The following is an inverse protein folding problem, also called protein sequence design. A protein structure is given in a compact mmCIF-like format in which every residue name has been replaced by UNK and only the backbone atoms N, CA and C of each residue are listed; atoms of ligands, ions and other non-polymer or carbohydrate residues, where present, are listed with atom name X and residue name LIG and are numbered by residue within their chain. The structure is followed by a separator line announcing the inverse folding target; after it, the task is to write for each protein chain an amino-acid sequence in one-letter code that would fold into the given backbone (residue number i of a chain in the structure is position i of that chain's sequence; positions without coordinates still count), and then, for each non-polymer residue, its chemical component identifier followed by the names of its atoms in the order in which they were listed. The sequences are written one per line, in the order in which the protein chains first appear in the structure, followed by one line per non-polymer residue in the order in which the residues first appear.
data_IF_994284423151
#
_entry.id   IF_994284423151
#
_cell.length_a   1.000
_cell.length_b   1.000
_cell.length_c   1.000
_cell.angle_alpha   90.00
_cell.angle_beta   90.00
_cell.angle_gamma   90.00
#
_symmetry.space_group_name_H-M   'P 1'
#
loop_
_entity.id
_entity.type
_entity.pdbx_description
1 polymer ?
#
# COMPACT_ATOMS: atom_id res chain seq x y z
N UNK A 1 30.68 18.97 -1.51
CA UNK A 1 30.61 17.82 -1.85
C UNK A 1 32.26 16.64 -1.09
N UNK A 2 31.00 15.52 -0.95
CA UNK A 2 31.62 14.29 -0.60
C UNK A 2 31.46 12.95 -1.29
N UNK A 3 32.39 11.91 -1.49
CA UNK A 3 32.24 10.36 -1.42
C UNK A 3 32.53 9.61 -0.30
N UNK A 4 30.98 9.03 -0.62
CA UNK A 4 30.78 8.11 0.01
C UNK A 4 31.57 6.35 0.03
N UNK A 5 32.77 6.52 0.25
CA UNK A 5 34.00 5.33 -0.10
C UNK A 5 34.38 4.63 -1.02
N UNK A 6 34.86 3.69 -1.54
CA UNK A 6 35.62 3.46 -2.67
C UNK A 6 34.62 2.83 -3.89
N UNK A 7 33.51 2.00 -3.48
CA UNK A 7 32.33 1.54 -4.48
C UNK A 7 31.15 2.65 -4.83
N UNK A 8 31.37 3.83 -4.29
CA UNK A 8 30.42 5.03 -5.17
C UNK A 8 31.73 5.96 -6.02
N UNK A 9 30.80 5.54 -7.25
CA UNK A 9 31.67 6.49 -8.54
C UNK A 9 31.18 8.09 -8.67
N UNK A 10 30.21 8.61 -7.87
CA UNK A 10 29.42 9.94 -7.63
C UNK A 10 29.99 10.66 -6.48
N UNK A 11 30.28 11.85 -6.81
CA UNK A 11 30.50 12.91 -5.37
C UNK A 11 29.38 13.98 -5.73
N UNK A 12 28.96 14.10 -4.22
CA UNK A 12 27.48 14.14 -3.58
C UNK A 12 27.76 15.45 -2.86
N UNK A 13 26.76 16.40 -2.79
CA UNK A 13 26.30 17.78 -1.92
C UNK A 13 24.66 17.87 -1.96
N UNK A 14 24.36 18.39 -1.22
CA UNK A 14 22.89 18.83 -0.69
C UNK A 14 22.57 20.23 -0.17
N UNK A 15 23.45 20.94 0.58
CA UNK A 15 23.85 22.05 0.48
C UNK A 15 24.66 23.07 -0.46
N UNK A 16 23.75 23.62 -1.62
CA UNK A 16 24.22 23.85 -2.90
C UNK A 16 23.97 25.44 -2.83
N UNK A 17 24.44 26.33 -4.00
CA UNK A 17 24.46 27.55 -4.26
C UNK A 17 22.82 27.76 -4.74
N UNK A 18 22.52 28.96 -4.43
CA UNK A 18 21.15 29.44 -5.16
C UNK A 18 21.49 30.60 -6.10
N UNK A 19 20.41 30.94 -6.60
CA UNK A 19 20.86 31.73 -7.40
C UNK A 19 21.15 33.21 -6.74
N UNK A 20 21.22 33.66 -5.68
CA UNK A 20 21.54 34.16 -4.78
C UNK A 20 23.10 34.52 -4.23
N UNK A 21 23.60 33.18 -4.63
CA UNK A 21 24.92 32.89 -4.34
C UNK A 21 25.44 32.81 -3.08
N UNK A 22 23.91 31.99 -2.34
CA UNK A 22 24.34 31.73 -1.25
C UNK A 22 23.95 30.07 -0.58
N UNK A 23 24.75 29.24 -0.46
CA UNK A 23 24.78 28.16 0.25
C UNK A 23 23.31 28.12 0.72
N UNK A 24 22.00 26.59 0.63
CA UNK A 24 21.14 26.31 1.19
C UNK A 24 20.65 25.41 0.96
N UNK A 25 20.01 24.81 1.62
CA UNK A 25 19.04 23.73 1.40
C UNK A 25 17.72 23.87 0.77
N UNK A 26 17.60 22.99 -0.09
CA UNK A 26 16.78 23.22 -1.38
C UNK A 26 15.37 21.88 -1.11
N UNK A 27 13.96 22.50 -0.66
CA UNK A 27 12.91 21.44 -0.23
C UNK A 27 12.01 21.63 -1.21
N UNK A 28 11.51 20.52 -1.69
CA UNK A 28 9.43 21.12 -2.72
C UNK A 28 10.04 21.52 -3.88
N UNK A 29 11.27 21.30 -4.64
CA UNK A 29 11.08 21.88 -5.78
C UNK A 29 11.05 20.92 -6.62
N UNK A 30 10.57 21.67 -8.31
CA UNK A 30 10.24 20.81 -8.98
C UNK A 30 11.31 19.77 -9.76
N UNK A 31 11.31 18.56 -10.60
CA UNK A 31 12.17 18.27 -11.36
C UNK A 31 13.22 19.38 -12.11
N UNK A 32 12.60 20.54 -13.05
CA UNK A 32 13.24 21.49 -13.63
C UNK A 32 14.15 22.09 -12.69
N UNK A 33 13.66 22.96 -11.56
CA UNK A 33 14.59 23.64 -10.34
C UNK A 33 15.24 22.81 -9.99
N UNK A 34 15.40 21.94 -9.91
CA UNK A 34 16.38 20.53 -9.10
C UNK A 34 17.62 20.80 -10.39
N UNK A 35 17.55 20.33 -11.78
CA UNK A 35 18.26 20.57 -12.38
C UNK A 35 19.31 21.58 -12.33
N UNK A 36 18.43 22.63 -12.54
CA UNK A 36 19.08 24.40 -12.50
C UNK A 36 20.03 24.70 -11.49
N UNK A 37 19.45 23.57 -10.75
CA UNK A 37 20.00 24.25 -9.04
C UNK A 37 21.51 23.57 -9.63
N UNK A 38 21.19 22.12 -9.15
CA UNK A 38 22.54 21.03 -9.83
C UNK A 38 23.40 21.85 -11.26
N UNK A 39 22.85 21.64 -12.09
CA UNK A 39 23.96 22.88 -12.92
C UNK A 39 24.58 24.24 -12.14
N UNK A 40 23.87 24.92 -11.99
CA UNK A 40 24.24 26.12 -10.71
C UNK A 40 26.17 25.68 -9.96
N UNK A 41 25.78 24.38 -9.47
CA UNK A 41 26.60 24.06 -8.76
C UNK A 41 27.64 22.93 -9.48
N UNK A 42 28.66 23.70 -10.10
CA UNK A 42 29.81 23.27 -11.02
C UNK A 42 29.59 22.15 -11.88
N UNK A 43 28.13 22.72 -12.81
CA UNK A 43 27.41 21.72 -13.76
C UNK A 43 27.51 20.30 -13.32
N UNK A 44 27.01 20.05 -12.27
CA UNK A 44 26.44 18.94 -11.28
C UNK A 44 25.03 18.43 -12.13
N UNK A 45 24.68 16.79 -11.70
CA UNK A 45 23.72 16.34 -12.08
C UNK A 45 22.68 16.05 -10.99
N UNK A 46 21.36 15.93 -10.86
CA UNK A 46 20.80 15.36 -9.71
C UNK A 46 21.63 13.40 -9.45
N UNK A 47 21.58 12.98 -8.56
CA UNK A 47 22.14 11.29 -8.88
C UNK A 47 21.27 10.07 -9.25
N UNK A 48 21.97 9.11 -9.68
CA UNK A 48 21.09 8.08 -10.53
C UNK A 48 20.29 7.77 -9.45
N UNK A 49 18.87 6.75 -9.62
CA UNK A 49 18.54 6.53 -9.00
C UNK A 49 19.52 4.84 -8.15
N UNK A 50 20.09 4.11 -8.55
CA UNK A 50 20.97 3.26 -8.30
C UNK A 50 21.89 4.19 -7.20
N UNK A 51 22.39 5.39 -7.53
CA UNK A 51 23.36 5.65 -6.67
C UNK A 51 22.66 6.61 -5.02
N UNK A 52 21.19 6.83 -5.08
CA UNK A 52 20.80 6.80 -4.43
C UNK A 52 20.41 5.67 -3.17
N UNK A 53 19.82 5.21 -3.76
CA UNK A 53 19.49 3.17 -3.50
C UNK A 53 20.36 2.81 -2.76
N UNK A 54 22.15 2.75 -3.40
CA UNK A 54 22.61 1.81 -2.66
C UNK A 54 23.24 3.16 -1.74
N UNK A 55 22.94 4.20 -1.13
CA UNK A 55 23.57 4.90 0.23
C UNK A 55 24.74 5.69 -0.46
N UNK A 56 24.87 5.62 -1.73
CA UNK A 56 26.47 6.41 -2.24
C UNK A 56 25.82 8.28 -2.42
N UNK A 57 24.59 8.88 -1.93
CA UNK A 57 24.28 10.32 -2.11
C UNK A 57 23.97 10.37 -0.45
N UNK A 58 23.69 9.53 0.11
CA UNK A 58 23.66 10.30 1.78
C UNK A 58 24.50 10.78 2.61
N UNK A 59 23.80 11.21 3.64
CA UNK A 59 24.71 12.29 4.67
C UNK A 59 25.16 13.15 4.06
N UNK A 60 24.54 14.06 2.88
CA UNK A 60 24.94 15.17 2.09
C UNK A 60 25.21 16.19 3.29
N UNK A 61 23.91 16.28 4.04
CA UNK A 61 23.95 17.63 5.05
C UNK A 61 22.64 18.27 5.39
N UNK A 62 21.57 18.20 4.37
CA UNK A 62 20.46 18.95 4.56
C UNK A 62 18.98 17.55 4.82
N UNK A 63 19.43 16.77 5.34
CA UNK A 63 18.23 16.25 5.93
C UNK A 63 17.53 15.18 4.97
N UNK A 64 17.83 15.29 3.49
CA UNK A 64 17.03 14.39 2.90
C UNK A 64 17.34 12.90 2.46
N UNK A 65 18.13 12.22 3.47
CA UNK A 65 18.32 10.83 3.77
C UNK A 65 16.91 10.37 4.20
N UNK A 66 15.96 10.77 4.59
CA UNK A 66 14.27 10.37 4.74
C UNK A 66 13.35 10.78 3.56
N UNK A 67 13.56 11.35 2.79
CA UNK A 67 12.92 12.43 1.80
C UNK A 67 12.67 11.24 0.43
N UNK A 68 11.77 11.34 -0.02
CA UNK A 68 11.78 11.15 -1.80
C UNK A 68 12.37 12.40 -2.78
N UNK A 69 14.15 12.15 -3.34
CA UNK A 69 14.88 12.95 -3.99
C UNK A 69 14.26 12.72 -5.27
N UNK A 70 14.44 13.57 -6.23
CA UNK A 70 14.61 13.87 -7.49
C UNK A 70 15.98 13.22 -8.14
N UNK A 71 15.89 11.74 -8.65
CA UNK A 71 16.18 10.69 -9.30
C UNK A 71 17.25 11.25 -10.93
N UNK A 72 18.26 11.02 -11.34
CA UNK A 72 18.22 11.15 -12.98
C UNK A 72 17.20 10.31 -13.57
N UNK A 73 17.47 10.28 -15.19
CA UNK A 73 16.64 9.41 -16.17
C UNK A 73 15.03 9.51 -15.93
N UNK A 74 14.33 9.81 -16.79
CA UNK A 74 12.76 10.21 -17.14
C UNK A 74 12.43 8.98 -16.39
N UNK A 75 11.55 8.41 -15.08
CA UNK A 75 10.94 7.25 -15.18
C UNK A 75 10.53 6.98 -16.58
N UNK A 76 10.02 5.43 -17.10
CA UNK A 76 9.20 4.68 -18.12
C UNK A 76 7.64 5.46 -17.74
N UNK A 77 7.27 5.97 -18.57
CA UNK A 77 5.68 6.30 -18.40
C UNK A 77 4.91 5.03 -18.08
N UNK A 78 4.71 4.89 -17.21
CA UNK A 78 3.44 4.43 -16.64
C UNK A 78 2.44 4.56 -16.80
N UNK A 79 2.10 3.38 -18.07
CA UNK A 79 0.75 2.99 -18.39
C UNK A 79 -0.30 2.28 -17.52
N UNK A 80 -1.50 2.62 -16.91
CA UNK A 80 -2.17 1.72 -15.86
C UNK A 80 -2.32 0.54 -16.71
N UNK A 81 -2.38 -0.09 -17.60
CA UNK A 81 -2.17 -1.22 -18.29
C UNK A 81 -0.67 -2.49 -17.72
N UNK A 82 0.50 -1.44 -17.39
CA UNK A 82 1.03 -2.21 -16.78
C UNK A 82 1.54 -2.42 -15.30
N UNK A 83 0.33 -2.53 -14.64
CA UNK A 83 0.48 -2.61 -13.35
C UNK A 83 -0.06 -4.04 -13.16
N UNK A 84 0.34 -4.97 -12.02
CA UNK A 84 0.27 -6.08 -12.08
C UNK A 84 -1.43 -6.35 -11.76
N UNK A 85 -2.21 -7.77 -11.17
CA UNK A 85 -2.99 -8.45 -11.33
C UNK A 85 -4.40 -7.23 -11.62
N UNK A 86 -4.66 -6.62 -12.75
CA UNK A 86 -5.50 -6.25 -13.78
C UNK A 86 -6.66 -6.77 -13.71
N UNK A 87 -6.39 -8.05 -14.36
CA UNK A 87 -7.34 -8.88 -15.36
C UNK A 87 -8.55 -8.99 -14.46
N UNK A 88 -9.62 -8.64 -15.61
CA UNK A 88 -11.05 -8.45 -15.22
C UNK A 88 -11.06 -10.33 -14.26
N UNK A 89 -11.91 -9.62 -13.10
CA UNK A 89 -12.73 -11.09 -12.25
C UNK A 89 -13.93 -11.18 -12.75
N UNK A 90 -14.44 -12.61 -12.76
CA UNK A 90 -15.39 -13.19 -12.95
C UNK A 90 -16.35 -12.49 -11.30
N UNK A 91 -17.85 -11.96 -11.30
CA UNK A 91 -18.07 -11.58 -10.13
C UNK A 91 -18.85 -13.22 -9.40
N UNK A 92 -18.50 -13.87 -9.93
CA UNK A 92 -18.97 -15.15 -9.39
C UNK A 92 -17.22 -16.11 -8.90
N UNK A 93 -15.77 -15.56 -9.10
CA UNK A 93 -14.80 -16.38 -9.05
C UNK A 93 -14.69 -16.20 -7.60
N UNK A 94 -14.08 -16.78 -6.82
CA UNK A 94 -13.84 -16.45 -5.51
C UNK A 94 -12.24 -16.24 -5.65
N UNK A 95 -11.75 -15.64 -4.60
CA UNK A 95 -10.49 -14.60 -4.12
C UNK A 95 -10.61 -14.81 -2.65
N UNK A 96 -9.08 -14.91 -2.55
CA UNK A 96 -8.62 -14.97 -1.00
C UNK A 96 -8.78 -13.81 -0.65
N UNK A 97 -9.62 -13.33 0.77
CA UNK A 97 -9.30 -12.30 1.43
C UNK A 97 -8.03 -12.49 2.69
N UNK A 98 -7.31 -11.39 3.18
CA UNK A 98 -6.61 -11.85 4.12
C UNK A 98 -6.79 -10.38 5.38
N UNK A 99 -6.50 -10.92 6.40
CA UNK A 99 -6.29 -9.84 7.60
C UNK A 99 -5.41 -8.82 7.31
N UNK A 100 -5.50 -7.61 6.88
CA UNK A 100 -5.15 -6.24 7.12
C UNK A 100 -3.67 -5.85 7.62
N UNK A 101 -3.94 -6.37 8.85
CA UNK A 101 -2.83 -6.79 9.52
C UNK A 101 -1.58 -7.37 9.48
N UNK A 102 -1.89 -8.67 8.57
CA UNK A 102 -1.15 -9.68 8.58
C UNK A 102 -1.31 -10.20 10.07
N UNK A 103 -0.80 -12.15 9.54
CA UNK A 103 -0.45 -12.85 11.17
C UNK A 103 -1.70 -13.36 11.52
N UNK A 104 -3.09 -13.59 10.69
CA UNK A 104 -4.31 -13.94 11.41
C UNK A 104 -5.18 -13.67 12.60
N UNK A 105 -4.90 -11.79 13.02
CA UNK A 105 -5.12 -11.18 13.70
C UNK A 105 -6.75 -10.69 13.96
N UNK A 106 -7.97 -11.28 12.98
CA UNK A 106 -8.87 -10.62 12.89
C UNK A 106 -9.89 -11.66 12.68
N UNK A 107 -9.73 -13.32 13.50
CA UNK A 107 -10.44 -13.97 13.95
C UNK A 107 -9.96 -15.44 13.64
N UNK A 108 -11.33 -16.41 13.65
CA UNK A 108 -10.56 -17.91 13.32
C UNK A 108 -9.14 -18.10 12.12
N UNK A 109 -8.67 -18.92 12.92
CA UNK A 109 -7.41 -19.05 12.08
C UNK A 109 -8.16 -20.00 10.63
N UNK A 110 -7.56 -19.05 9.31
CA UNK A 110 -7.61 -19.93 7.88
C UNK A 110 -7.55 -19.06 7.15
N UNK A 111 -7.47 -19.53 5.87
CA UNK A 111 -7.82 -18.58 4.54
C UNK A 111 -9.44 -18.07 4.38
N UNK A 112 -9.34 -17.19 4.29
CA UNK A 112 -10.84 -16.77 4.04
C UNK A 112 -10.84 -16.44 2.80
N UNK A 113 -12.06 -16.71 2.44
CA UNK A 113 -12.78 -16.22 0.86
C UNK A 113 -14.10 -15.82 0.80
N UNK A 114 -14.18 -14.89 -0.42
CA UNK A 114 -15.54 -14.75 -0.30
C UNK A 114 -15.41 -14.65 -2.13
N UNK A 115 -16.84 -14.24 -3.05
CA UNK A 115 -16.85 -14.07 -4.40
C UNK A 115 -16.63 -13.02 -4.62
N UNK A 116 -16.18 -12.26 -5.82
CA UNK A 116 -15.47 -11.00 -5.98
C UNK A 116 -17.07 -10.02 -6.17
N UNK A 117 -17.98 -10.60 -6.30
CA UNK A 117 -19.28 -9.61 -6.06
C UNK A 117 -19.54 -9.25 -4.66
N UNK A 118 -18.93 -9.83 -3.29
CA UNK A 118 -18.96 -9.66 -2.40
C UNK A 118 -18.45 -8.20 -1.67
N UNK A 119 -18.87 -7.78 -1.02
CA UNK A 119 -17.94 -6.53 -0.41
C UNK A 119 -16.87 -6.89 0.57
N UNK A 120 -16.05 -5.85 0.37
CA UNK A 120 -14.93 -5.95 1.45
C UNK A 120 -14.30 -4.76 1.39
N UNK A 121 -13.17 -4.42 2.68
CA UNK A 121 -12.38 -3.57 3.04
C UNK A 121 -11.37 -3.32 1.58
N UNK A 122 -10.66 -2.32 1.25
CA UNK A 122 -10.03 -1.64 0.12
C UNK A 122 -8.56 -1.81 0.58
N UNK A 123 -7.26 -2.45 0.57
CA UNK A 123 -6.36 -1.54 0.04
C UNK A 123 -5.20 -2.06 -0.74
N UNK A 124 -5.07 -0.96 -1.20
CA UNK A 124 -3.96 -0.72 -2.06
C UNK A 124 -2.66 -0.91 -2.49
N UNK A 125 -1.60 -1.59 -3.43
CA UNK A 125 -0.48 -1.94 -3.21
C UNK A 125 -0.05 -1.32 -4.29
N UNK A 126 1.70 -0.61 -4.39
CA UNK A 126 2.47 -0.17 -5.28
C UNK A 126 3.49 -0.88 -5.70
N UNK A 127 4.47 -0.82 -6.69
CA UNK A 127 5.64 -1.57 -6.52
C UNK A 127 6.79 0.04 -6.40
N UNK A 128 6.07 1.14 -6.56
CA UNK A 128 6.42 2.36 -6.53
C UNK A 128 6.35 3.44 -5.39
N UNK A 129 6.92 4.21 -4.80
CA UNK A 129 6.87 5.20 -4.07
C UNK A 129 5.55 6.47 -4.61
N UNK A 130 5.07 6.74 -4.06
CA UNK A 130 3.91 7.86 -4.07
C UNK A 130 3.42 8.88 -2.71
N UNK A 131 3.04 10.16 -3.01
CA UNK A 131 2.90 10.91 -1.90
C UNK A 131 1.63 10.29 -0.80
N UNK A 132 2.45 10.37 0.13
CA UNK A 132 1.56 10.18 1.24
C UNK A 132 1.34 8.34 1.08
N UNK A 133 1.99 7.87 0.08
CA UNK A 133 1.78 6.07 0.54
C UNK A 133 3.34 5.91 1.23
N UNK A 134 2.68 4.74 2.11
CA UNK A 134 3.76 3.97 2.81
C UNK A 134 4.45 2.47 3.01
N UNK A 135 5.88 2.72 3.29
CA UNK A 135 6.17 1.29 3.25
C UNK A 135 6.37 0.86 4.30
N UNK A 136 6.08 -0.23 4.62
CA UNK A 136 6.44 -1.06 5.90
C UNK A 136 8.23 -1.99 5.88
N UNK A 137 8.84 -1.45 7.03
CA UNK A 137 10.29 -1.54 7.06
C UNK A 137 10.54 -3.18 6.60
N UNK A 138 11.65 -2.98 6.00
CA UNK A 138 12.07 -4.64 5.05
C UNK A 138 10.90 -5.17 4.09
N UNK A 139 9.71 -4.37 3.65
CA UNK A 139 8.87 -4.50 2.97
C UNK A 139 9.11 -4.03 1.24
N UNK A 140 9.25 -4.95 0.12
CA UNK A 140 9.15 -4.65 -1.21
C UNK A 140 8.15 -3.25 -1.44
N UNK A 141 6.92 -3.83 -0.96
CA UNK A 141 5.38 -2.88 -1.72
C UNK A 141 5.57 -1.53 -0.99
N UNK A 142 4.33 -0.20 -1.37
CA UNK A 142 4.17 0.71 -0.86
C UNK A 142 2.99 0.45 -0.63
N UNK A 143 2.04 0.71 0.33
CA UNK A 143 0.65 0.52 0.35
C UNK A 143 0.03 1.96 0.65
N UNK A 144 -1.19 1.84 0.92
CA UNK A 144 -2.31 2.73 1.11
C UNK A 144 -3.38 2.22 1.48
N UNK A 145 -4.38 2.88 2.39
CA UNK A 145 -5.91 2.50 2.60
C UNK A 145 -6.97 3.74 2.12
N UNK A 146 -6.26 5.13 2.73
CA UNK A 146 -6.83 6.21 2.43
C UNK A 146 -6.53 7.40 1.06
N UNK A 147 -7.63 6.76 0.10
CA UNK A 147 -7.53 7.14 -1.18
C UNK A 147 -8.21 8.10 -1.91
N UNK A 148 -7.90 7.90 -3.10
CA UNK A 148 -8.68 9.58 -3.82
C UNK A 148 -9.76 8.64 -4.62
N UNK A 149 -10.93 8.78 -3.93
CA UNK A 149 -11.76 8.26 -5.07
C UNK A 149 -11.44 8.46 -6.17
N UNK A 150 -13.10 8.10 -7.17
CA UNK A 150 -12.84 8.39 -8.56
C UNK A 150 -13.65 9.78 -9.18
N UNK A 151 -14.63 9.81 -7.92
CA UNK A 151 -14.64 11.56 -8.35
C UNK A 151 -13.80 12.71 -8.15
N UNK A 152 -12.80 12.00 -7.70
CA UNK A 152 -11.41 13.11 -6.75
C UNK A 152 -11.74 13.70 -5.75
N UNK A 153 -12.24 12.60 -4.76
CA UNK A 153 -12.38 13.01 -3.26
C UNK A 153 -11.02 12.35 -2.43
N UNK A 154 -10.32 13.06 -2.27
CA UNK A 154 -9.41 12.78 -1.15
C UNK A 154 -9.40 12.22 0.16
N UNK A 155 -8.58 10.90 0.18
CA UNK A 155 -8.35 10.47 1.91
C UNK A 155 -9.87 9.99 2.30
N UNK A 156 -10.30 9.07 1.12
CA UNK A 156 -11.50 8.26 1.00
C UNK A 156 -11.17 6.83 1.74
N UNK A 157 -12.00 6.33 2.58
CA UNK A 157 -11.87 5.12 3.16
C UNK A 157 -12.80 4.45 2.33
N UNK A 158 -12.45 2.81 1.32
CA UNK A 158 -13.20 2.04 1.41
C UNK A 158 -13.95 0.83 2.27
N UNK A 159 -14.49 0.88 2.59
CA UNK A 159 -15.15 0.14 3.70
C UNK A 159 -15.96 -1.45 2.96
N UNK A 160 -16.50 -0.70 1.90
CA UNK A 160 -17.33 -1.91 1.82
C UNK A 160 -17.43 -1.89 -0.06
N UNK A 161 -16.58 -2.13 -0.83
CA UNK A 161 -16.46 -2.72 -2.17
C UNK A 161 -16.30 -4.04 -2.90
N UNK A 162 -17.01 -4.16 -4.15
CA UNK A 162 -16.39 -5.04 -4.94
C UNK A 162 -15.58 -5.69 -5.06
N UNK A 163 -15.02 -6.41 -5.60
CA UNK A 163 -13.67 -6.76 -6.13
C UNK A 163 -13.41 -5.85 -7.08
N UNK A 164 -13.87 -5.67 -8.51
CA UNK A 164 -13.82 -5.13 -9.18
C UNK A 164 -13.93 -3.41 -8.97
N UNK A 165 -14.71 -2.43 -8.04
CA UNK A 165 -14.49 -1.33 -7.83
C UNK A 165 -13.01 -1.55 -7.20
N UNK A 166 -12.83 -2.19 -6.43
CA UNK A 166 -11.56 -2.41 -5.80
C UNK A 166 -10.20 -2.34 -6.65
N UNK A 167 -10.51 -3.18 -7.86
CA UNK A 167 -9.09 -3.08 -8.66
C UNK A 167 -9.24 -1.25 -9.23
N UNK A 168 -10.43 -0.77 -9.51
CA UNK A 168 -10.85 0.50 -10.11
C UNK A 168 -10.21 1.61 -9.51
N UNK A 169 -10.70 1.68 -8.40
CA UNK A 169 -9.96 2.62 -7.31
C UNK A 169 -8.56 2.32 -7.16
N UNK A 170 -8.01 1.25 -6.59
CA UNK A 170 -6.51 0.83 -7.10
C UNK A 170 -5.87 1.47 -8.02
N UNK A 171 -6.32 0.74 -9.30
CA UNK A 171 -5.61 1.50 -10.48
C UNK A 171 -5.50 2.86 -10.58
N UNK A 172 -6.63 3.73 -10.29
CA UNK A 172 -7.18 5.39 -10.11
C UNK A 172 -5.99 6.47 -9.40
N UNK A 173 -5.28 5.13 -8.23
CA UNK A 173 -4.48 5.95 -7.10
C UNK A 173 -3.15 5.52 -7.88
N UNK A 174 -2.66 4.34 -9.34
CA UNK A 174 -1.77 4.16 -9.93
C UNK A 174 -1.08 2.88 -9.09
N UNK A 175 -1.54 2.27 -8.57
CA UNK A 175 -1.62 0.75 -7.69
C UNK A 175 -2.39 -0.06 -7.80
N UNK A 176 -2.72 -1.56 -7.29
CA UNK A 176 -2.91 -2.26 -7.88
C UNK A 176 -3.44 -3.03 -6.28
N UNK A 177 -4.63 -3.73 -6.33
CA UNK A 177 -4.81 -4.35 -5.16
C UNK A 177 -3.81 -5.54 -4.35
N UNK A 178 -3.53 -5.36 -3.58
CA UNK A 178 -2.53 -6.07 -2.56
C UNK A 178 -2.41 -7.65 -3.06
N UNK A 179 -1.70 -8.09 -3.10
CA UNK A 179 -1.57 -10.01 -3.18
C UNK A 179 -2.17 -10.39 -1.29
N UNK A 180 -1.97 -11.68 -1.86
CA UNK A 180 -2.32 -11.91 -0.30
C UNK A 180 -0.93 -12.17 0.67
N UNK A 181 -0.05 -12.85 -0.06
CA UNK A 181 1.42 -12.82 0.44
C UNK A 181 1.62 -11.57 0.94
N UNK A 182 1.77 -10.01 0.48
CA UNK A 182 1.79 -9.09 1.03
C UNK A 182 1.04 -8.87 2.14
N UNK A 183 -0.36 -8.81 2.20
CA UNK A 183 -1.06 -8.81 3.46
C UNK A 183 -0.34 -9.68 4.62
N UNK A 184 -0.55 -10.93 4.26
CA UNK A 184 -0.04 -12.05 5.15
C UNK A 184 1.57 -11.71 6.21
N UNK A 185 1.96 -11.26 4.79
CA UNK A 185 3.50 -10.73 5.99
C UNK A 185 3.29 -9.37 6.01
N UNK A 186 2.27 -8.69 6.69
CA UNK A 186 2.23 -7.84 7.30
C UNK A 186 3.23 -6.78 6.66
N UNK A 187 3.03 -6.59 5.37
CA UNK A 187 3.85 -6.18 4.63
C UNK A 187 2.92 -4.31 4.57
N UNK A 188 1.36 -4.69 4.45
CA UNK A 188 0.31 -3.53 4.05
C UNK A 188 -0.21 -3.19 5.50
N UNK A 189 0.23 -3.42 6.80
CA UNK A 189 -0.24 -2.73 7.82
C UNK A 189 -0.27 -1.34 7.96
N UNK A 190 -0.89 -0.71 8.67
CA UNK A 190 -0.92 0.62 9.44
C UNK A 190 -1.16 2.03 8.65
N UNK A 191 -1.62 1.61 7.82
CA UNK A 191 -2.49 3.01 6.72
C UNK A 191 -3.91 3.47 7.26
N UNK A 192 -3.89 4.66 6.96
CA UNK A 192 -4.84 5.72 7.11
C UNK A 192 -6.59 4.86 7.57
N UNK A 193 -7.04 4.13 7.41
CA UNK A 193 -8.38 3.98 7.45
C UNK A 193 -9.08 2.77 8.24
N UNK A 194 -7.55 2.06 9.06
CA UNK A 194 -8.19 1.42 10.48
C UNK A 194 -8.60 -0.11 9.94
N UNK A 195 -8.57 -0.30 8.72
CA UNK A 195 -8.61 -1.75 8.22
C UNK A 195 -7.28 -2.94 8.19
N UNK A 196 -7.11 -2.56 9.62
CA UNK A 196 -5.47 -3.93 10.08
C UNK A 196 -6.40 -4.60 11.00
N UNK A 197 -7.54 -4.03 11.51
CA UNK A 197 -8.79 -5.20 12.04
C UNK A 197 -9.27 -5.98 11.33
N UNK A 198 -9.48 -5.64 9.54
CA UNK A 198 -10.37 -6.29 8.73
C UNK A 198 -10.03 -7.37 8.05
N UNK A 199 -10.66 -7.97 7.32
CA UNK A 199 -10.44 -8.82 6.18
C UNK A 199 -10.73 -8.25 4.74
N UNK A 200 -9.37 -7.45 4.17
CA UNK A 200 -9.43 -6.86 3.06
C UNK A 200 -9.26 -8.03 1.57
N UNK A 201 -9.53 -7.29 0.47
CA UNK A 201 -9.09 -8.14 -0.49
C UNK A 201 -8.18 -7.93 -0.88
N UNK A 202 -7.77 -9.02 -1.69
CA UNK A 202 -6.59 -9.65 -2.07
C UNK A 202 -6.46 -9.63 -3.51
N UNK A 203 -5.77 -9.55 -4.26
CA UNK A 203 -5.36 -10.36 -5.89
C UNK A 203 -5.00 -11.55 -5.72
N UNK A 204 -5.18 -12.47 -5.00
CA UNK A 204 -4.97 -13.67 -4.81
C UNK A 204 -5.98 -14.40 -5.50
N UNK A 205 -5.76 -15.63 -6.23
CA UNK A 205 -6.94 -16.40 -7.07
C UNK A 205 -6.62 -17.61 -7.96
N UNK A 206 -7.45 -18.27 -8.39
CA UNK A 206 -8.85 -18.56 -7.14
C UNK A 206 -8.42 -18.99 -6.29
N UNK A 207 -9.48 -18.80 -5.30
CA UNK A 207 -9.89 -19.48 -4.03
C UNK A 207 -10.76 -20.54 -3.55
N UNK A 208 -10.86 -21.58 -2.60
CA UNK A 208 -11.76 -22.69 -2.71
C UNK A 208 -13.05 -21.72 -1.85
N UNK A 209 -14.18 -21.97 -2.71
CA UNK A 209 -15.56 -21.58 -2.04
C UNK A 209 -15.30 -21.76 -0.45
N UNK A 210 -15.72 -20.77 0.52
CA UNK A 210 -15.79 -20.70 1.83
C UNK A 210 -16.69 -21.80 2.34
N UNK A 211 -16.46 -23.03 3.32
CA UNK A 211 -17.39 -23.90 3.45
C UNK A 211 -18.65 -23.31 3.93
N UNK A 212 -19.64 -23.77 3.18
CA UNK A 212 -20.81 -23.39 3.19
C UNK A 212 -21.55 -24.22 4.80
N UNK A 213 -21.32 -23.49 5.97
CA UNK A 213 -22.24 -23.79 7.16
C UNK A 213 -23.30 -24.50 6.71
N UNK A 214 -23.86 -25.37 7.20
CA UNK A 214 -25.58 -26.09 6.73
C UNK A 214 -26.21 -25.34 6.99
N UNK A 215 -27.26 -24.84 6.16
CA UNK A 215 -28.44 -24.07 5.97
C UNK A 215 -29.28 -24.25 7.31
N UNK A 216 -29.52 -23.39 8.18
CA UNK A 216 -30.16 -23.46 9.93
C UNK A 216 -31.36 -24.40 9.11
N UNK A 217 -31.69 -25.63 9.14
CA UNK A 217 -32.92 -26.71 8.82
C UNK A 217 -33.77 -25.10 9.90
N UNK A 218 -35.00 -25.01 8.77
CA UNK A 218 -36.44 -24.12 8.97
C UNK A 218 -36.51 -24.79 10.78
N UNK A 219 -36.70 -24.80 11.67
CA UNK A 219 -37.34 -24.99 12.92
C UNK A 219 -38.97 -24.86 12.58
N UNK A 220 -39.73 -25.48 13.12
CA UNK A 220 -41.41 -25.36 12.86
C UNK A 220 -41.66 -24.31 13.99
N UNK A 221 -42.68 -23.75 13.55
CA UNK A 221 -43.03 -22.47 14.55
C UNK A 221 -43.70 -23.31 16.02
N UNK A 222 -43.87 -24.84 16.01
CA UNK A 222 -44.35 -25.11 17.20
C UNK A 222 -42.99 -25.82 17.86
N UNK A 223 -42.06 -25.41 17.27
CA UNK A 223 -40.94 -26.08 18.49
C UNK A 223 -40.82 -25.81 19.44
N UNK A 224 -40.90 -26.52 20.81
CA UNK A 224 -40.24 -26.03 22.05
C UNK A 224 -38.83 -26.00 22.11
N UNK A 225 -38.39 -24.94 22.68
CA UNK A 225 -36.94 -24.75 23.16
C UNK A 225 -36.47 -25.42 24.37
N UNK A 226 -35.21 -25.66 24.90
CA UNK A 226 -34.93 -25.39 26.10
C UNK A 226 -34.02 -23.80 26.38
N UNK A 227 -34.32 -23.43 27.22
CA UNK A 227 -34.34 -22.14 27.47
C UNK A 227 -33.21 -22.51 29.01
N UNK A 228 -31.93 -22.10 28.58
CA UNK A 228 -30.74 -22.11 29.61
C UNK A 228 -30.10 -20.85 30.36
N UNK A 229 -29.34 -20.63 31.26
CA UNK A 229 -28.98 -19.83 31.84
C UNK A 229 -27.55 -19.44 31.12
N UNK A 230 -27.59 -18.62 30.69
CA UNK A 230 -26.00 -17.92 30.08
C UNK A 230 -24.49 -18.28 30.52
N UNK A 231 -25.14 -17.99 32.11
CA UNK A 231 -24.24 -17.72 33.33
C UNK A 231 -23.80 -19.46 34.31
N UNK A 232 -24.53 -20.20 33.10
CA UNK A 232 -24.29 -21.63 34.07
C UNK A 232 -25.99 -21.97 35.09
N UNK A 233 -25.49 -23.00 35.71
CA UNK A 233 -27.20 -23.12 36.54
C UNK A 233 -27.55 -22.32 37.52
N UNK A 234 -26.24 -21.70 37.90
CA UNK A 234 -26.23 -20.78 38.97
C UNK A 234 -26.29 -18.67 38.97
N UNK A 235 -25.91 -18.88 37.57
CA UNK A 235 -26.01 -17.27 37.01
C UNK A 235 -27.67 -16.56 36.72
N UNK A 236 -28.20 -16.87 37.21
CA UNK A 236 -29.55 -16.52 36.64
C UNK A 236 -30.47 -16.61 38.24
N UNK A 237 -30.91 -15.25 38.72
CA UNK A 237 -31.29 -15.26 39.95
C UNK A 237 -32.58 -14.76 39.89
#
# INVERSE_FOLDING_TARGET
WKKNGANCDVWHESDLLGKDGRLQCFHDVTYAEAKEICALNSNATVCTKDQVETGCASGSGCGHDGDLIWTDAPAPARTLDDLPHQDPVDPEEWLYLACGRGGGKCGPFGDMSAQAKEEHEVRCCSDYPFPEWIRTFGCPNWHLSNLTALDGTPDTCFHASNYTEAQEVCRANGGYVCTKEQVQSGCVKGSGCGHDGDHIWTSTGPAPPRPQLPTPTPVADDFHLFIACGGGVNGCG
#
